data_IF_839301279575
#
_entry.id   IF_839301279575
#
_cell.length_a   1.000
_cell.length_b   1.000
_cell.length_c   1.000
_cell.angle_alpha   90.00
_cell.angle_beta   90.00
_cell.angle_gamma   90.00
#
_symmetry.space_group_name_H-M   'P 1'
#
loop_
_entity.id
_entity.type
_entity.pdbx_description
1 polymer ?
#
# COMPACT_ATOMS: atom_id res chain seq x y z
N UNK A 1 -4.95 3.01 -10.28
CA UNK A 1 -3.61 3.01 -10.26
C UNK A 1 -3.37 1.48 -9.86
N UNK A 2 -2.41 0.67 -9.93
CA UNK A 2 -2.16 -0.66 -9.19
C UNK A 2 -1.64 -0.97 -8.02
N UNK A 3 -2.54 -1.11 -7.07
CA UNK A 3 -1.81 -1.61 -5.59
C UNK A 3 -0.87 -2.52 -5.46
N UNK A 4 -0.54 -3.20 -6.35
CA UNK A 4 0.72 -4.49 -6.46
C UNK A 4 1.84 -3.76 -6.89
N UNK A 5 1.80 -3.01 -8.13
CA UNK A 5 2.45 -2.05 -8.45
C UNK A 5 3.25 -1.23 -7.43
N UNK A 6 2.62 -0.72 -6.48
CA UNK A 6 2.75 0.52 -5.68
C UNK A 6 3.98 -0.27 -4.46
N UNK A 7 3.17 -1.95 -4.27
CA UNK A 7 3.81 -2.21 -3.37
C UNK A 7 4.80 -2.96 -3.93
N UNK A 8 5.14 -3.40 -4.82
CA UNK A 8 6.62 -3.74 -5.47
C UNK A 8 7.68 -2.63 -5.46
N UNK A 9 6.84 -1.07 -5.58
CA UNK A 9 7.88 0.06 -5.73
C UNK A 9 8.71 -0.25 -4.37
N UNK A 10 7.62 0.23 -3.57
CA UNK A 10 7.86 0.35 -2.32
C UNK A 10 8.94 -0.65 -1.65
N UNK A 11 8.51 -2.11 -1.79
CA UNK A 11 9.55 -2.90 -1.82
C UNK A 11 11.21 -2.99 -2.20
N UNK A 12 11.22 -2.65 -3.55
CA UNK A 12 12.30 -2.47 -4.06
C UNK A 12 13.32 -1.59 -3.75
N UNK A 13 12.80 -0.27 -3.29
CA UNK A 13 13.06 0.50 -2.46
C UNK A 13 13.85 0.28 -0.95
N UNK A 14 13.42 -0.59 -0.81
CA UNK A 14 14.07 -1.27 0.21
C UNK A 14 12.77 -0.74 1.97
N UNK A 15 11.45 -0.30 1.42
CA UNK A 15 10.05 -0.12 2.15
C UNK A 15 10.17 -1.65 3.02
N UNK A 16 10.32 -2.09 3.56
CA UNK A 16 9.47 -3.17 4.76
C UNK A 16 7.62 -2.73 4.54
N UNK A 17 6.77 -3.13 3.61
CA UNK A 17 5.51 -2.90 3.02
C UNK A 17 4.76 -4.20 3.72
N UNK A 18 3.23 -3.94 3.89
CA UNK A 18 2.92 -5.41 3.78
C UNK A 18 2.39 -5.62 3.13
N UNK A 19 1.84 -7.32 2.81
CA UNK A 19 1.31 -7.57 1.88
C UNK A 19 -0.21 -6.72 1.58
N UNK A 20 -0.32 -6.76 -0.05
CA UNK A 20 -1.76 -5.86 -0.24
C UNK A 20 -2.83 -7.02 0.87
N UNK A 21 -4.04 -6.04 1.25
CA UNK A 21 -5.08 -6.14 2.13
C UNK A 21 -5.95 -5.89 1.40
N UNK A 22 -7.24 -6.76 1.15
CA UNK A 22 -8.38 -6.60 0.08
C UNK A 22 -9.54 -6.12 1.08
N UNK A 23 -10.32 -5.32 0.90
CA UNK A 23 -11.21 -5.22 1.41
C UNK A 23 -12.86 -4.55 0.55
N UNK A 24 -14.08 -5.15 0.89
CA UNK A 24 -14.75 -3.83 0.02
C UNK A 24 -14.95 -2.78 -0.54
N UNK A 25 -14.08 -1.61 0.32
CA UNK A 25 -14.07 -0.12 0.36
C UNK A 25 -12.35 -0.23 -0.15
N UNK A 26 -11.85 -0.81 -0.77
CA UNK A 26 -10.25 -0.94 -1.25
C UNK A 26 -9.58 -1.84 -1.02
N UNK A 27 -8.12 -1.39 -1.22
CA UNK A 27 -7.18 -2.47 -1.17
C UNK A 27 -6.10 -1.64 -0.58
N UNK A 28 -5.19 -2.04 0.34
CA UNK A 28 -4.00 -1.78 1.13
C UNK A 28 -2.72 -1.99 1.00
N UNK A 29 -2.18 -1.04 1.63
CA UNK A 29 -0.48 -1.71 1.83
C UNK A 29 -0.09 -0.81 3.08
N UNK A 30 0.67 -1.28 3.88
CA UNK A 30 0.77 -0.72 4.78
C UNK A 30 2.08 -0.25 5.13
N UNK A 31 2.97 0.53 5.57
CA UNK A 31 4.16 0.64 5.89
C UNK A 31 4.85 1.62 6.98
N UNK A 32 5.76 1.70 7.69
CA UNK A 32 6.43 2.64 8.78
C UNK A 32 7.35 3.60 8.13
N UNK A 33 7.48 4.83 8.27
CA UNK A 33 8.42 5.73 8.16
C UNK A 33 9.62 5.34 9.07
N UNK A 34 10.83 5.63 9.04
CA UNK A 34 12.24 5.76 10.38
C UNK A 34 11.43 6.67 11.08
N UNK A 35 11.06 7.37 11.39
CA UNK A 35 9.87 8.55 12.09
C UNK A 35 9.39 7.60 13.20
N UNK A 36 8.76 6.74 12.43
CA UNK A 36 7.89 5.36 13.40
C UNK A 36 6.25 5.90 12.63
N UNK A 37 5.81 6.83 11.81
CA UNK A 37 4.64 7.01 11.32
C UNK A 37 4.65 6.13 10.90
N UNK A 38 2.64 5.62 10.97
CA UNK A 38 2.43 4.41 9.85
C UNK A 38 1.65 5.36 8.87
N UNK A 39 1.93 4.91 7.78
CA UNK A 39 0.92 5.11 6.49
C UNK A 39 0.90 3.93 5.66
N UNK A 40 -0.64 4.43 4.81
CA UNK A 40 -0.86 3.22 3.95
C UNK A 40 -1.51 4.13 2.64
N UNK A 41 -0.82 2.76 1.99
CA UNK A 41 -1.57 3.58 0.29
C UNK A 41 -2.72 2.81 -0.20
N UNK A 42 -3.56 3.92 -0.47
CA UNK A 42 -4.94 2.61 -0.72
C UNK A 42 -4.90 2.68 -2.54
N UNK A 43 -5.80 1.95 -2.87
CA UNK A 43 -6.54 1.93 -4.13
C UNK A 43 -7.97 1.74 -3.98
N UNK A 44 -8.62 2.71 -4.50
CA UNK A 44 -9.89 2.99 -4.30
C UNK A 44 -10.64 1.95 -5.09
N UNK A 45 -11.63 1.34 -5.01
CA UNK A 45 -12.58 0.42 -6.15
C UNK A 45 -12.93 1.86 -7.34
N UNK A 46 -13.25 0.98 -8.47
CA UNK A 46 -13.58 1.70 -9.53
C UNK A 46 -15.03 2.72 -9.41
N UNK A 47 -14.83 3.81 -9.27
CA UNK A 47 -16.16 4.43 -9.12
C UNK A 47 -16.64 4.47 -10.48
N UNK A 48 -18.29 4.17 -10.66
CA UNK A 48 -18.93 4.13 -11.87
C UNK A 48 -19.13 5.66 -11.99
#
# INVERSE_FOLDING_TARGET
>A
TDINAARAELVERGVEASEVQHFPWGSFVFFSDPDGNGWAVQQVPARN
#
